data_IF_989604291287
#
_entry.id   IF_989604291287
#
_cell.length_a   1.000
_cell.length_b   1.000
_cell.length_c   1.000
_cell.angle_alpha   90.00
_cell.angle_beta   90.00
_cell.angle_gamma   90.00
#
_symmetry.space_group_name_H-M   'P 1'
#
loop_
_entity.id
_entity.type
_entity.pdbx_description
1 polymer ?
#
# COMPACT_ATOMS: atom_id res chain seq x y z
N UNK A 1 21.96 -15.76 0.62
CA UNK A 1 23.00 -14.97 0.58
C UNK A 1 21.96 -13.47 0.70
N UNK A 2 21.21 -13.19 -0.19
CA UNK A 2 20.55 -12.37 -0.03
C UNK A 2 19.69 -11.38 0.96
N UNK A 3 19.04 -12.58 1.75
CA UNK A 3 18.75 -12.24 2.89
C UNK A 3 19.65 -11.15 4.42
N UNK A 4 20.80 -11.88 4.06
CA UNK A 4 21.95 -11.33 5.18
C UNK A 4 22.49 -10.70 4.68
N UNK A 5 22.22 -9.45 3.51
CA UNK A 5 22.23 -7.86 3.08
C UNK A 5 21.06 -7.48 3.59
N UNK A 6 20.05 -7.40 3.03
CA UNK A 6 18.86 -7.03 2.73
C UNK A 6 17.84 -7.13 4.04
N UNK A 7 17.94 -8.02 4.70
CA UNK A 7 17.04 -8.69 6.27
C UNK A 7 15.57 -9.21 5.50
N UNK A 8 15.11 -9.26 4.79
CA UNK A 8 13.80 -9.30 4.22
C UNK A 8 14.19 -10.43 3.15
N UNK A 9 13.16 -11.58 2.94
CA UNK A 9 12.90 -12.43 1.80
C UNK A 9 12.78 -11.64 -0.15
N UNK A 10 13.49 -12.28 -0.31
CA UNK A 10 13.56 -11.85 -1.89
C UNK A 10 11.92 -11.77 -2.82
N UNK A 11 10.97 -12.12 -2.08
CA UNK A 11 9.51 -12.61 -2.64
C UNK A 11 9.26 -10.95 -1.74
N UNK A 12 9.00 -10.98 -0.46
CA UNK A 12 9.06 -9.37 -0.24
C UNK A 12 9.19 -7.95 -1.07
N UNK A 13 10.46 -8.37 -2.04
CA UNK A 13 11.03 -6.98 -2.44
C UNK A 13 10.57 -7.22 -4.26
N UNK A 14 9.52 -8.31 -4.36
CA UNK A 14 9.42 -8.36 -5.85
C UNK A 14 7.22 -7.03 -5.30
N UNK A 15 7.16 -7.13 -4.69
CA UNK A 15 5.97 -6.03 -4.15
C UNK A 15 6.70 -4.53 -3.90
N UNK A 16 8.00 -4.22 -3.99
CA UNK A 16 8.35 -3.07 -3.62
C UNK A 16 8.31 -2.12 -4.34
N UNK A 17 8.17 -1.38 -3.69
CA UNK A 17 8.37 -0.08 -4.98
C UNK A 17 9.61 0.83 -4.32
N UNK A 18 10.19 0.78 -5.18
CA UNK A 18 11.76 1.88 -4.90
C UNK A 18 10.86 3.47 -4.39
N UNK A 19 10.78 4.03 -3.64
CA UNK A 19 10.41 5.72 -3.05
C UNK A 19 11.67 6.37 -2.45
N UNK A 20 12.03 7.63 -2.92
CA UNK A 20 12.48 8.55 -2.47
C UNK A 20 11.88 9.08 -1.25
N UNK A 21 12.30 9.13 -0.08
CA UNK A 21 11.89 9.66 1.37
C UNK A 21 11.57 11.18 1.24
N UNK A 22 13.13 11.75 0.59
CA UNK A 22 13.46 12.68 0.63
C UNK A 22 12.09 13.87 -0.29
N UNK A 23 11.71 15.08 0.37
CA UNK A 23 10.56 15.87 -0.49
C UNK A 23 11.97 16.72 -1.37
N UNK A 24 12.77 16.69 -1.51
CA UNK A 24 13.22 17.55 -2.54
C UNK A 24 13.16 17.43 -4.11
N UNK A 25 13.17 18.50 -5.22
CA UNK A 25 13.35 18.08 -6.19
C UNK A 25 14.41 17.67 -6.59
N UNK A 26 13.82 16.87 -7.74
CA UNK A 26 15.53 16.01 -8.72
C UNK A 26 16.17 16.90 -8.76
N UNK A 27 16.17 18.18 -9.43
CA UNK A 27 16.95 19.22 -9.55
C UNK A 27 17.61 19.66 -8.35
N UNK A 28 17.21 19.38 -7.36
CA UNK A 28 18.26 20.21 -6.56
C UNK A 28 19.50 18.83 -6.31
N UNK A 29 18.82 17.20 -6.47
CA UNK A 29 19.89 16.18 -6.97
C UNK A 29 21.46 16.56 -7.70
N UNK A 30 20.36 17.46 -9.08
CA UNK A 30 21.17 17.15 -10.28
C UNK A 30 22.11 18.25 -10.08
N UNK A 31 21.69 19.48 -9.13
CA UNK A 31 22.75 20.65 -8.91
C UNK A 31 23.96 20.47 -7.84
N UNK A 32 23.33 19.48 -6.60
CA UNK A 32 24.41 19.04 -5.74
C UNK A 32 25.71 17.91 -6.75
N UNK A 33 24.95 16.97 -7.41
CA UNK A 33 26.02 16.22 -8.38
C UNK A 33 26.80 16.96 -8.82
N UNK A 34 26.29 17.90 -9.63
CA UNK A 34 27.10 18.64 -10.55
C UNK A 34 28.09 19.95 -9.50
N UNK A 35 27.86 20.14 -8.89
CA UNK A 35 28.63 20.96 -8.08
C UNK A 35 29.95 20.62 -7.09
N UNK A 36 29.44 19.16 -6.80
CA UNK A 36 30.24 18.12 -6.03
C UNK A 36 31.33 17.28 -6.90
N UNK A 37 31.07 16.97 -8.31
CA UNK A 37 31.81 16.73 -9.47
C UNK A 37 32.69 17.90 -10.19
N UNK A 38 32.64 19.20 -10.24
CA UNK A 38 32.85 20.23 -10.34
C UNK A 38 34.01 21.34 -9.88
N UNK A 39 33.89 21.05 -8.12
CA UNK A 39 35.00 20.74 -6.63
C UNK A 39 35.31 19.82 -7.23
N UNK A 40 35.49 18.75 -6.94
CA UNK A 40 36.53 17.66 -6.93
C UNK A 40 37.05 17.86 -8.63
N UNK A 41 37.17 17.91 -9.68
CA UNK A 41 37.79 18.28 -10.86
C UNK A 41 38.45 19.12 -10.65
N UNK A 42 37.90 20.45 -10.15
CA UNK A 42 39.10 21.73 -9.35
C UNK A 42 40.14 21.54 -8.48
N UNK A 43 39.67 20.87 -7.83
CA UNK A 43 40.88 20.14 -6.43
C UNK A 43 41.73 19.84 -7.37
N UNK A 44 41.34 18.43 -8.06
CA UNK A 44 42.41 17.28 -8.54
C UNK A 44 43.23 18.16 -9.53
N UNK A 45 42.54 19.17 -10.10
CA UNK A 45 43.54 20.43 -11.57
C UNK A 45 44.42 20.81 -10.69
N UNK A 46 44.41 21.36 -9.43
CA UNK A 46 45.60 21.78 -8.43
C UNK A 46 46.77 21.02 -8.42
N UNK A 47 46.42 19.87 -7.98
CA UNK A 47 47.22 18.23 -7.72
C UNK A 47 48.27 18.29 -8.91
N UNK A 48 49.95 18.10 -8.36
CA UNK A 48 50.71 17.52 -9.16
C UNK A 48 50.23 16.14 -9.65
N UNK A 49 49.78 15.98 -10.60
CA UNK A 49 49.01 14.62 -10.66
C UNK A 49 48.92 13.85 -11.89
N UNK A 50 49.91 13.09 -12.07
CA UNK A 50 50.19 12.62 -13.83
C UNK A 50 48.20 12.43 -13.94
N UNK A 51 48.18 12.31 -15.42
CA UNK A 51 46.56 12.40 -16.02
C UNK A 51 45.73 10.94 -16.02
N UNK A 52 46.44 9.67 -15.83
CA UNK A 52 45.96 8.56 -15.23
C UNK A 52 45.45 8.64 -13.89
N UNK A 53 46.66 9.23 -13.55
CA UNK A 53 46.57 8.94 -11.51
C UNK A 53 44.86 9.95 -11.04
N UNK A 54 45.45 11.33 -11.67
CA UNK A 54 44.27 11.88 -11.47
C UNK A 54 42.65 11.62 -12.01
N UNK A 55 42.73 11.16 -12.73
CA UNK A 55 41.64 10.04 -13.29
C UNK A 55 40.86 9.24 -12.72
N UNK A 56 41.64 8.18 -12.04
CA UNK A 56 41.43 7.48 -11.14
C UNK A 56 40.95 7.68 -9.67
N UNK A 57 41.77 8.93 -9.25
CA UNK A 57 41.12 9.60 -8.01
C UNK A 57 39.62 10.10 -8.39
N UNK A 58 39.32 10.89 -9.38
CA UNK A 58 38.51 11.80 -9.73
C UNK A 58 37.19 10.31 -9.78
N UNK A 59 38.08 9.51 -10.20
CA UNK A 59 36.23 8.18 -10.53
C UNK A 59 35.84 7.57 -9.03
N UNK A 60 36.98 7.59 -7.94
CA UNK A 60 37.07 6.90 -7.14
C UNK A 60 35.99 8.16 -6.19
N UNK A 61 36.37 9.29 -6.56
CA UNK A 61 35.69 10.34 -5.48
C UNK A 61 34.51 10.57 -5.84
N UNK A 62 34.23 10.67 -7.13
CA UNK A 62 32.94 10.84 -7.87
C UNK A 62 32.02 9.32 -7.34
N UNK A 63 32.29 8.64 -7.21
CA UNK A 63 31.91 7.43 -6.89
C UNK A 63 30.85 7.57 -5.35
N UNK A 64 32.06 7.93 -4.57
CA UNK A 64 32.18 7.76 -3.53
C UNK A 64 31.09 8.97 -3.15
N UNK A 65 30.98 10.32 -3.79
CA UNK A 65 29.89 11.41 -3.59
C UNK A 65 28.88 10.72 -4.05
N UNK A 66 28.90 10.27 -5.17
CA UNK A 66 27.17 9.74 -5.03
C UNK A 66 26.68 8.54 -4.80
N UNK A 67 27.49 7.69 -4.10
CA UNK A 67 26.73 6.93 -3.00
C UNK A 67 26.47 8.07 -1.87
N UNK A 68 27.02 8.95 -1.31
CA UNK A 68 26.52 9.94 -0.53
C UNK A 68 25.36 10.34 -0.57
N UNK A 69 25.54 11.30 -1.40
CA UNK A 69 24.22 11.58 -1.96
C UNK A 69 23.25 11.04 -2.33
N UNK A 70 22.90 9.52 -2.99
CA UNK A 70 22.17 8.73 -2.91
C UNK A 70 21.50 8.02 -1.39
N UNK A 71 22.63 8.21 -0.62
CA UNK A 71 21.96 7.84 0.97
C UNK A 71 21.58 9.44 1.79
N UNK A 72 22.21 10.23 1.06
CA UNK A 72 21.53 11.88 1.91
C UNK A 72 19.87 11.81 1.45
N UNK A 73 19.30 11.01 0.05
CA UNK A 73 17.84 11.12 -0.27
C UNK A 73 17.00 10.38 0.28
N UNK A 74 17.70 9.54 0.78
CA UNK A 74 17.18 8.27 1.88
C UNK A 74 16.30 7.06 0.78
N UNK A 75 17.22 6.60 -0.23
CA UNK A 75 16.02 5.77 -0.70
C UNK A 75 15.48 4.55 0.26
N UNK A 76 14.31 4.60 -0.24
CA UNK A 76 13.05 3.95 0.84
C UNK A 76 12.95 2.90 0.55
N UNK A 77 12.23 1.53 0.71
CA UNK A 77 11.49 0.27 0.63
C UNK A 77 10.38 0.83 0.63
N UNK A 78 9.27 0.86 -0.19
CA UNK A 78 8.00 0.99 0.21
C UNK A 78 7.27 -0.21 -0.26
N UNK A 79 6.78 -1.27 1.02
CA UNK A 79 6.16 -2.45 0.73
C UNK A 79 4.94 -2.05 1.20
N UNK A 80 3.60 -2.05 -0.17
CA UNK A 80 2.21 -2.48 0.15
C UNK A 80 2.11 -3.49 0.75
N UNK A 81 1.71 -3.79 1.90
CA UNK A 81 1.46 -5.03 2.84
C UNK A 81 0.29 -4.18 2.78
N UNK A 82 -1.02 -5.23 2.07
CA UNK A 82 -2.19 -4.90 3.22
C UNK A 82 -2.57 -5.34 4.50
N UNK A 83 -2.32 -4.70 5.17
CA UNK A 83 -2.74 -4.65 6.78
C UNK A 83 -3.98 -5.60 6.85
N UNK A 84 -4.04 -6.94 7.72
CA UNK A 84 -4.62 -7.47 7.80
C UNK A 84 -6.23 -6.74 8.27
N UNK A 85 -7.12 -6.63 7.77
CA UNK A 85 -7.99 -5.81 8.68
C UNK A 85 -8.18 -4.23 7.51
N UNK A 86 -7.50 -4.16 6.73
CA UNK A 86 -7.76 -3.06 5.83
C UNK A 86 -9.09 -3.00 4.39
N UNK A 87 -8.84 -4.68 4.46
CA UNK A 87 -9.57 -4.99 3.01
C UNK A 87 -11.30 -5.11 3.76
N UNK A 88 -11.81 -4.27 3.87
CA UNK A 88 -13.18 -3.71 4.35
C UNK A 88 -13.95 -4.62 3.04
N UNK A 89 -15.12 -5.75 3.20
CA UNK A 89 -16.16 -5.96 2.73
C UNK A 89 -17.55 -5.44 2.74
N UNK A 90 -18.12 -4.00 1.84
CA UNK A 90 -19.44 -3.55 2.43
C UNK A 90 -20.27 -4.95 1.58
N UNK A 91 -21.36 -5.08 2.28
CA UNK A 91 -22.32 -5.68 1.80
C UNK A 91 -23.64 -4.97 1.84
N UNK A 92 -24.42 -4.60 0.61
CA UNK A 92 -25.29 -3.71 0.48
C UNK A 92 -26.43 -4.57 -0.07
N UNK A 93 -27.69 -4.28 0.80
CA UNK A 93 -28.66 -4.71 0.62
C UNK A 93 -29.77 -3.71 0.22
N UNK A 94 -30.52 -3.99 -0.56
CA UNK A 94 -31.47 -3.19 -1.36
C UNK A 94 -32.58 -3.45 -0.46
N UNK A 95 -33.38 -2.59 -0.04
CA UNK A 95 -34.80 -2.68 1.32
C UNK A 95 -35.52 -2.00 0.32
N UNK A 96 -35.65 -1.18 -0.78
CA UNK A 96 -36.99 -1.22 -1.42
C UNK A 96 -38.20 -1.66 -1.16
N UNK A 97 -39.73 -0.87 -1.23
CA UNK A 97 -40.45 -1.78 -1.32
C UNK A 97 -40.93 -2.83 -2.20
N UNK A 98 -40.15 -3.23 -3.49
CA UNK A 98 -40.45 -4.27 -4.15
C UNK A 98 -39.96 -5.20 -3.89
N UNK A 99 -38.84 -5.05 -2.51
CA UNK A 99 -38.21 -6.14 -2.34
C UNK A 99 -39.14 -7.07 -1.29
N UNK A 100 -39.80 -6.16 -0.56
CA UNK A 100 -41.05 -7.07 0.59
C UNK A 100 -42.19 -7.95 -0.16
N UNK A 101 -42.09 -7.61 -1.43
CA UNK A 101 -42.90 -9.06 -2.14
C UNK A 101 -42.71 -10.25 -2.18
N UNK A 102 -43.44 -11.07 -1.78
CA UNK A 102 -43.68 -12.68 -1.66
C UNK A 102 -43.40 -13.35 -3.57
N UNK A 103 -42.38 -13.85 -3.61
CA UNK A 103 -42.80 -14.07 -5.27
C UNK A 103 -43.02 -15.65 -5.70
N UNK A 104 -43.38 -16.60 -4.82
CA UNK A 104 -43.86 -17.67 -4.29
C UNK A 104 -44.64 -18.02 -3.27
N UNK A 105 -46.05 -18.01 -3.70
CA UNK A 105 -46.84 -18.66 -3.10
C UNK A 105 -46.83 -20.42 -2.35
N UNK A 106 -46.78 -20.42 -1.03
CA UNK A 106 -45.94 -21.62 -0.30
C UNK A 106 -46.04 -21.47 0.84
N UNK A 107 -46.32 -22.83 1.22
CA UNK A 107 -45.98 -23.27 2.56
C UNK A 107 -44.06 -22.55 2.84
N UNK A 108 -43.37 -21.81 3.36
CA UNK A 108 -41.68 -21.34 3.38
C UNK A 108 -42.00 -20.52 2.22
N UNK A 109 -43.23 -19.55 1.71
CA UNK A 109 -43.02 -18.03 1.14
C UNK A 109 -42.29 -17.30 2.07
N UNK A 110 -40.99 -17.13 1.55
CA UNK A 110 -40.02 -15.45 2.06
C UNK A 110 -40.33 -14.08 1.32
N UNK A 111 -40.12 -13.69 1.75
CA UNK A 111 -40.00 -12.05 0.97
C UNK A 111 -38.65 -11.97 0.10
N UNK A 112 -38.52 -11.56 -1.33
CA UNK A 112 -37.38 -11.05 -1.49
C UNK A 112 -36.01 -10.83 -0.94
N UNK A 113 -36.33 -9.92 -0.32
CA UNK A 113 -35.09 -9.33 0.87
C UNK A 113 -34.49 -10.64 1.84
N UNK A 114 -35.77 -11.38 2.15
CA UNK A 114 -35.20 -12.44 3.20
C UNK A 114 -33.99 -13.51 2.00
N UNK A 115 -34.87 -13.91 1.19
CA UNK A 115 -34.05 -14.68 0.33
C UNK A 115 -32.38 -14.49 0.57
N UNK A 116 -32.60 -12.60 -0.17
CA UNK A 116 -31.37 -12.24 -0.60
C UNK A 116 -30.51 -11.78 0.67
N UNK A 117 -30.87 -11.63 2.00
CA UNK A 117 -30.20 -11.63 3.27
C UNK A 117 -29.83 -12.98 3.33
N UNK A 118 -30.37 -14.43 3.42
CA UNK A 118 -29.90 -16.11 3.52
C UNK A 118 -28.53 -15.91 2.47
N UNK A 119 -28.84 -15.70 1.40
CA UNK A 119 -27.53 -15.49 0.57
C UNK A 119 -26.60 -14.99 1.02
N UNK A 120 -26.44 -13.90 1.14
CA UNK A 120 -25.50 -12.92 1.62
C UNK A 120 -24.86 -13.42 2.36
N UNK A 121 -25.71 -14.27 3.74
CA UNK A 121 -25.28 -14.55 4.94
C UNK A 121 -24.65 -15.51 4.22
N UNK A 122 -24.52 -16.94 3.87
CA UNK A 122 -24.03 -17.64 3.40
C UNK A 122 -22.53 -17.53 2.61
N UNK A 123 -23.14 -16.85 2.07
CA UNK A 123 -21.54 -15.77 1.00
C UNK A 123 -20.47 -15.22 2.04
N UNK A 124 -21.10 -14.61 3.27
CA UNK A 124 -20.13 -13.96 4.34
C UNK A 124 -19.42 -14.90 5.14
N UNK A 125 -19.94 -15.54 5.72
CA UNK A 125 -18.78 -17.12 6.43
C UNK A 125 -18.24 -17.65 5.45
N UNK A 126 -18.42 -17.94 4.14
CA UNK A 126 -17.15 -18.25 3.28
C UNK A 126 -15.75 -17.34 3.07
N UNK A 127 -15.71 -16.19 3.92
CA UNK A 127 -14.58 -15.07 3.52
C UNK A 127 -14.28 -14.25 5.08
N UNK A 128 -14.83 -15.10 6.03
CA UNK A 128 -15.09 -14.55 7.42
C UNK A 128 -13.22 -14.26 7.67
N UNK A 129 -12.04 -15.17 7.40
CA UNK A 129 -10.95 -14.99 8.02
C UNK A 129 -10.18 -13.76 8.01
N UNK A 130 -10.45 -12.71 6.45
CA UNK A 130 -9.40 -11.87 6.72
C UNK A 130 -9.78 -10.64 6.28
N UNK A 131 -11.11 -10.54 5.95
CA UNK A 131 -11.85 -9.29 5.96
C UNK A 131 -12.45 -8.56 6.98
N UNK A 132 -12.79 -7.19 7.09
CA UNK A 132 -13.78 -6.42 7.71
C UNK A 132 -14.95 -6.20 7.53
N UNK A 133 -16.31 -7.04 7.62
CA UNK A 133 -17.77 -6.61 7.58
C UNK A 133 -17.97 -5.91 7.71
N UNK A 134 -18.98 -5.19 7.04
CA UNK A 134 -20.11 -3.48 7.01
C UNK A 134 -21.12 -3.92 6.44
N UNK A 135 -22.57 -3.73 6.80
CA UNK A 135 -23.42 -4.19 6.18
C UNK A 135 -24.03 -2.45 6.03
N UNK A 136 -24.97 -2.24 4.89
CA UNK A 136 -25.71 -1.71 4.73
C UNK A 136 -26.89 -1.69 4.30
N UNK A 137 -27.82 -0.78 4.21
CA UNK A 137 -29.17 -1.27 3.85
C UNK A 137 -29.31 0.32 2.89
N UNK A 138 -30.09 -0.35 1.84
CA UNK A 138 -30.09 0.52 0.66
C UNK A 138 -31.49 0.80 0.26
N UNK A 139 -32.23 1.85 0.88
CA UNK A 139 -33.64 2.37 0.02
C UNK A 139 -33.87 3.55 -0.24
N UNK A 140 -33.90 4.51 0.24
CA UNK A 140 -33.75 6.00 0.10
C UNK A 140 -32.60 6.51 -0.33
N UNK A 141 -31.92 5.95 1.37
CA UNK A 141 -30.75 6.58 1.71
C UNK A 141 -29.98 5.38 2.07
N UNK A 142 -28.63 5.36 2.38
CA UNK A 142 -27.29 4.30 2.38
C UNK A 142 -27.57 4.64 3.82
N UNK A 143 -27.53 3.64 4.70
CA UNK A 143 -27.83 3.35 6.12
C UNK A 143 -27.16 2.09 6.30
N UNK A 144 -26.16 2.25 7.48
CA UNK A 144 -25.37 1.36 8.03
C UNK A 144 -26.15 0.50 8.77
N UNK A 145 -26.37 -0.85 9.14
CA UNK A 145 -27.11 -1.43 9.79
C UNK A 145 -26.54 -2.75 10.74
N UNK A 146 -26.83 -3.15 11.66
CA UNK A 146 -25.87 -4.01 12.32
C UNK A 146 -25.95 -5.14 11.68
N UNK A 147 -24.89 -6.31 12.17
CA UNK A 147 -25.27 -7.63 11.25
C UNK A 147 -26.44 -8.12 11.27
N UNK A 148 -26.15 -9.07 10.56
CA UNK A 148 -27.33 -9.89 10.80
C UNK A 148 -27.72 -11.26 11.67
N UNK A 149 -27.88 -11.35 12.79
CA UNK A 149 -28.11 -12.25 13.42
C UNK A 149 -27.05 -13.34 13.72
N UNK A 150 -25.88 -13.76 13.92
CA UNK A 150 -24.79 -14.58 13.67
C UNK A 150 -23.39 -13.79 12.82
N UNK A 151 -23.50 -13.19 12.40
CA UNK A 151 -22.30 -12.64 11.97
C UNK A 151 -21.59 -12.01 12.29
N UNK A 152 -20.21 -12.00 12.20
CA UNK A 152 -19.33 -11.77 13.42
C UNK A 152 -19.44 -10.12 13.56
N UNK A 153 -19.48 -9.79 15.27
CA UNK A 153 -19.44 -8.11 15.11
C UNK A 153 -18.29 -7.91 15.02
N UNK A 154 -18.46 -6.49 14.32
CA UNK A 154 -17.21 -5.75 13.86
C UNK A 154 -16.69 -5.88 15.41
N UNK A 155 -15.37 -5.72 15.61
CA UNK A 155 -14.58 -5.03 16.98
C UNK A 155 -14.06 -3.55 16.87
N UNK A 156 -15.27 -2.86 17.51
CA UNK A 156 -14.73 -1.25 17.55
C UNK A 156 -13.90 -0.94 17.29
N UNK A 157 -13.29 -0.20 16.11
CA UNK A 157 -11.79 -0.11 16.00
C UNK A 157 -11.69 1.49 17.04
N UNK A 158 -10.21 1.28 18.08
CA UNK A 158 -10.12 2.22 18.94
C UNK A 158 -9.57 3.46 17.91
N UNK A 159 -10.69 4.61 18.38
CA UNK A 159 -10.39 5.97 17.40
C UNK A 159 -8.91 6.56 18.48
N UNK A 160 -7.65 6.25 17.85
CA UNK A 160 -6.29 6.69 18.59
C UNK A 160 -6.10 7.53 17.60
#
# INVERSE_FOLDING_TARGET
MFEFLFKYPRVLWQDASLVFAAEWPLWVMAALVIAGALLLLLSLLRQPLGAARRALVFTLQAMMLAVLLAMLWQPALRIETSEPGRSAIAWMLDTSGSMQRIDHEGAGSTTRQQAALDALYQRSRSLDGDFSHRWFAAAEQLEEIAPPAGAASPEPLSRE
#
